data_IF_874201590982
#
_entry.id   IF_874201590982
#
_cell.length_a   1.000
_cell.length_b   1.000
_cell.length_c   1.000
_cell.angle_alpha   90.00
_cell.angle_beta   90.00
_cell.angle_gamma   90.00
#
_symmetry.space_group_name_H-M   'P 1'
#
loop_
_entity.id
_entity.type
_entity.pdbx_description
1 polymer ?
#
# COMPACT_ATOMS: atom_id res chain seq x y z
N UNK A 1 -35.03 -15.74 30.58
CA UNK A 1 -34.42 -14.93 30.43
C UNK A 1 -35.12 -13.87 28.84
N UNK A 2 -35.94 -13.06 28.97
CA UNK A 2 -36.51 -11.97 28.21
C UNK A 2 -35.24 -12.42 27.06
N UNK A 3 -35.80 -12.57 25.73
CA UNK A 3 -35.44 -12.56 24.03
C UNK A 3 -34.13 -11.17 24.18
N UNK A 4 -35.11 -10.67 24.38
CA UNK A 4 -34.11 -9.04 24.86
C UNK A 4 -32.59 -8.55 25.27
N UNK A 5 -32.52 -9.73 26.26
CA UNK A 5 -31.34 -10.18 27.13
C UNK A 5 -30.39 -11.41 26.43
N UNK A 6 -31.07 -11.83 25.45
CA UNK A 6 -30.45 -13.16 24.90
C UNK A 6 -29.26 -12.25 23.71
N UNK A 7 -30.51 -11.37 23.00
CA UNK A 7 -29.59 -11.06 21.66
C UNK A 7 -28.86 -9.90 22.20
N UNK A 8 -29.08 -8.98 23.36
CA UNK A 8 -27.43 -8.52 23.81
C UNK A 8 -26.64 -8.93 23.99
N UNK A 9 -26.37 -10.48 24.93
CA UNK A 9 -26.12 -11.32 25.22
C UNK A 9 -25.16 -11.92 23.75
N UNK A 10 -25.87 -12.57 22.79
CA UNK A 10 -25.36 -12.63 21.53
C UNK A 10 -24.42 -11.54 21.07
N UNK A 11 -25.15 -10.39 20.37
CA UNK A 11 -24.32 -9.80 20.17
C UNK A 11 -23.27 -8.82 21.04
N UNK A 12 -23.15 -8.90 22.18
CA UNK A 12 -21.55 -8.57 23.16
C UNK A 12 -20.78 -9.50 23.18
N UNK A 13 -21.08 -11.01 23.33
CA UNK A 13 -20.11 -12.23 22.81
C UNK A 13 -19.44 -11.93 20.85
N UNK A 14 -20.64 -11.95 20.46
CA UNK A 14 -20.11 -12.02 18.94
C UNK A 14 -19.22 -10.81 18.40
N UNK A 15 -19.43 -9.40 19.44
CA UNK A 15 -18.75 -8.15 18.74
C UNK A 15 -17.40 -9.02 19.74
N UNK A 16 -17.16 -9.47 21.02
CA UNK A 16 -15.83 -9.55 20.98
C UNK A 16 -14.72 -10.44 20.37
N UNK A 17 -15.95 -11.96 20.00
CA UNK A 17 -14.84 -12.60 18.94
C UNK A 17 -14.63 -11.77 17.70
N UNK A 18 -15.38 -11.06 17.53
CA UNK A 18 -14.91 -9.97 16.14
C UNK A 18 -13.68 -9.13 15.86
N UNK A 19 -13.86 -8.99 17.80
CA UNK A 19 -12.76 -7.99 17.85
C UNK A 19 -11.29 -8.88 18.04
N UNK A 20 -11.80 -9.96 18.48
CA UNK A 20 -10.18 -10.72 18.51
C UNK A 20 -9.72 -11.57 17.27
N UNK A 21 -10.52 -11.84 16.65
CA UNK A 21 -10.43 -12.46 15.33
C UNK A 21 -9.77 -11.19 14.30
N UNK A 22 -10.16 -9.65 14.38
CA UNK A 22 -9.95 -8.60 14.05
C UNK A 22 -8.22 -8.24 14.09
N UNK A 23 -7.86 -8.45 15.63
CA UNK A 23 -6.70 -8.23 16.24
C UNK A 23 -5.67 -9.46 15.57
N UNK A 24 -6.11 -10.63 15.57
CA UNK A 24 -5.21 -12.11 14.95
C UNK A 24 -5.26 -11.47 13.46
N UNK A 25 -5.88 -11.37 12.84
CA UNK A 25 -5.95 -10.90 11.08
C UNK A 25 -5.03 -9.61 10.67
N UNK A 26 -5.12 -8.90 11.72
CA UNK A 26 -4.42 -7.84 11.92
C UNK A 26 -2.83 -7.91 11.44
N UNK A 27 -2.31 -8.79 12.37
CA UNK A 27 -0.80 -8.52 12.27
C UNK A 27 -0.80 -9.88 11.08
N UNK A 28 -1.25 -10.52 10.67
CA UNK A 28 -1.51 -11.51 9.45
C UNK A 28 -1.43 -11.09 7.83
N UNK A 29 -2.50 -9.93 7.70
CA UNK A 29 -2.88 -9.76 6.38
C UNK A 29 -1.64 -9.64 5.69
N UNK A 30 -0.53 -8.42 6.28
CA UNK A 30 0.53 -7.75 5.95
C UNK A 30 1.72 -8.48 5.71
N UNK A 31 1.69 -9.87 6.29
CA UNK A 31 3.10 -10.38 6.19
C UNK A 31 3.49 -11.00 4.85
N UNK A 32 4.65 -10.75 5.01
CA UNK A 32 5.55 -10.84 3.83
C UNK A 32 5.44 -12.24 3.16
N UNK A 33 5.04 -13.16 2.29
CA UNK A 33 5.75 -14.34 1.92
C UNK A 33 6.77 -14.81 1.97
N UNK A 34 6.70 -16.20 1.71
CA UNK A 34 8.40 -16.54 1.89
C UNK A 34 8.19 -16.44 -0.07
N UNK A 35 10.08 -16.42 -0.63
CA UNK A 35 10.43 -16.56 -1.67
C UNK A 35 9.74 -17.08 -2.67
N UNK A 36 9.14 -18.68 -2.38
CA UNK A 36 8.75 -19.61 -3.37
C UNK A 36 7.33 -19.64 -3.67
N UNK A 37 6.85 -18.19 -3.15
CA UNK A 37 5.38 -18.01 -3.42
C UNK A 37 4.89 -17.14 -4.53
N UNK A 38 6.53 -16.42 -5.08
CA UNK A 38 6.82 -15.42 -6.33
C UNK A 38 7.23 -16.21 -7.54
N UNK A 39 7.25 -15.81 -8.57
CA UNK A 39 7.75 -15.75 -9.72
C UNK A 39 8.98 -15.24 -9.79
N UNK A 40 9.80 -15.56 -9.35
CA UNK A 40 11.42 -15.04 -9.50
C UNK A 40 12.18 -14.82 -10.78
N UNK A 41 11.30 -15.66 -12.13
CA UNK A 41 12.35 -15.65 -13.16
C UNK A 41 11.77 -14.01 -13.77
N UNK A 42 11.16 -13.72 -12.97
CA UNK A 42 10.35 -12.29 -13.19
C UNK A 42 11.07 -10.96 -12.63
N UNK A 43 11.53 -11.08 -11.59
CA UNK A 43 11.82 -10.22 -10.10
C UNK A 43 13.73 -9.95 -10.57
N UNK A 44 13.66 -9.56 -11.67
CA UNK A 44 15.38 -8.82 -12.51
C UNK A 44 15.22 -7.49 -12.17
N UNK A 45 16.49 -6.28 -12.33
CA UNK A 45 16.34 -5.13 -11.99
C UNK A 45 15.35 -4.55 -12.99
N UNK A 46 15.00 -3.26 -12.96
CA UNK A 46 14.10 -2.73 -13.24
C UNK A 46 14.65 -2.10 -14.93
N UNK A 47 14.12 -2.62 -15.91
CA UNK A 47 14.62 -1.98 -17.49
C UNK A 47 14.59 -0.50 -17.47
N UNK A 48 15.42 0.63 -17.75
CA UNK A 48 15.56 1.50 -18.16
C UNK A 48 16.33 1.85 -19.56
N UNK A 49 15.80 2.51 -20.33
CA UNK A 49 15.79 2.89 -21.94
C UNK A 49 15.68 3.82 -22.47
N UNK A 50 16.88 4.84 -23.37
CA UNK A 50 15.86 5.94 -23.88
C UNK A 50 14.28 6.12 -24.21
N UNK A 51 13.96 7.23 -24.25
CA UNK A 51 12.50 7.27 -25.01
C UNK A 51 12.88 8.24 -25.54
N UNK A 52 11.56 8.34 -26.70
CA UNK A 52 11.34 9.21 -27.43
C UNK A 52 10.18 9.76 -27.11
N UNK A 53 9.53 9.85 -25.87
CA UNK A 53 8.56 10.12 -26.07
C UNK A 53 8.54 12.09 -25.85
N UNK A 54 7.60 12.68 -26.75
CA UNK A 54 7.42 14.38 -26.01
C UNK A 54 7.25 14.73 -25.23
N UNK A 55 6.67 15.81 -24.35
CA UNK A 55 6.45 15.93 -23.17
C UNK A 55 4.97 16.09 -23.91
N UNK A 56 4.40 15.52 -22.42
CA UNK A 56 3.11 15.86 -23.06
C UNK A 56 1.70 16.55 -21.47
N UNK A 57 0.54 16.70 -21.73
CA UNK A 57 -0.07 17.78 -20.43
C UNK A 57 -1.11 16.49 -19.98
N UNK A 58 -1.35 16.15 -19.06
CA UNK A 58 -2.57 15.29 -18.56
C UNK A 58 -3.42 15.87 -17.74
N UNK A 59 -4.82 16.11 -17.29
CA UNK A 59 -5.84 16.47 -16.79
C UNK A 59 -6.38 15.46 -15.74
N UNK A 60 -6.17 15.69 -14.46
CA UNK A 60 -6.77 15.21 -13.39
C UNK A 60 -7.90 16.19 -12.84
N UNK A 61 -8.92 15.85 -12.78
CA UNK A 61 -10.42 16.59 -11.97
C UNK A 61 -10.17 18.52 -12.74
N UNK A 62 -9.76 19.67 -11.56
CA UNK A 62 -9.88 20.46 -12.26
C UNK A 62 -8.08 20.98 -12.54
N UNK A 63 -7.67 20.03 -12.28
CA UNK A 63 -5.81 20.91 -12.10
C UNK A 63 -5.38 20.13 -13.64
N UNK A 64 -4.47 20.56 -14.11
CA UNK A 64 -3.65 20.60 -15.16
C UNK A 64 -2.14 20.28 -14.83
N UNK A 65 -1.43 18.85 -15.29
CA UNK A 65 0.23 18.60 -14.91
C UNK A 65 0.88 18.73 -16.26
N UNK A 66 1.56 18.75 -16.62
CA UNK A 66 3.03 18.96 -17.61
C UNK A 66 3.64 17.61 -16.94
N UNK A 67 4.17 16.48 -18.11
CA UNK A 67 5.12 15.67 -17.86
C UNK A 67 5.96 15.72 -18.58
N UNK A 68 7.10 15.16 -18.18
CA UNK A 68 8.68 15.55 -18.93
C UNK A 68 8.93 14.09 -18.83
N UNK A 69 8.82 13.41 -20.10
CA UNK A 69 9.41 12.01 -19.51
C UNK A 69 10.88 11.59 -19.85
N UNK A 70 11.73 11.29 -18.87
CA UNK A 70 13.16 10.84 -19.61
C UNK A 70 14.06 9.57 -19.73
N UNK A 71 12.93 8.73 -19.44
CA UNK A 71 13.47 7.27 -19.81
C UNK A 71 12.16 6.27 -20.20
N UNK A 72 11.82 5.42 -21.15
CA UNK A 72 11.07 4.23 -20.95
C UNK A 72 11.87 3.39 -19.24
N UNK A 73 10.63 2.79 -18.79
CA UNK A 73 10.43 1.97 -17.57
C UNK A 73 9.86 0.67 -17.31
N UNK A 74 10.21 -0.34 -16.81
CA UNK A 74 9.70 -1.42 -16.61
C UNK A 74 10.07 -2.16 -14.96
N UNK A 75 9.14 -2.58 -13.90
CA UNK A 75 9.41 -3.13 -13.11
C UNK A 75 8.79 -4.38 -12.83
N UNK A 76 9.42 -5.20 -12.14
CA UNK A 76 8.34 -6.74 -11.91
C UNK A 76 9.25 -6.65 -10.65
N UNK A 77 8.06 -6.65 -9.70
CA UNK A 77 8.39 -6.50 -8.50
C UNK A 77 7.59 -6.97 -7.11
N UNK A 78 8.34 -6.54 -5.42
CA UNK A 78 7.70 -7.53 -4.48
C UNK A 78 7.06 -5.66 -3.48
N UNK A 79 6.25 -6.10 -3.49
CA UNK A 79 5.89 -4.53 -2.90
C UNK A 79 6.04 -5.01 -1.50
N UNK A 80 6.89 -4.25 -0.42
CA UNK A 80 7.23 -4.37 0.78
C UNK A 80 6.40 -3.15 1.48
N UNK A 81 6.39 -1.83 1.44
CA UNK A 81 5.58 -0.87 2.17
C UNK A 81 4.83 -0.15 1.14
N UNK A 82 3.49 0.66 1.80
CA UNK A 82 3.55 1.79 0.63
C UNK A 82 3.42 3.48 1.63
N UNK A 83 2.68 4.59 0.45
CA UNK A 83 2.02 5.83 1.41
C UNK A 83 1.11 5.91 0.36
N UNK A 84 0.10 5.73 0.99
CA UNK A 84 -0.97 6.64 -0.08
C UNK A 84 -0.94 8.35 0.01
N UNK A 85 -1.05 8.54 -0.98
CA UNK A 85 -0.95 10.68 -0.90
C UNK A 85 -2.32 10.89 -0.04
N UNK A 86 -3.03 9.79 -0.64
CA UNK A 86 -5.02 10.17 -0.18
C UNK A 86 -5.80 9.44 0.66
N UNK A 87 -4.69 8.73 1.92
CA UNK A 87 -5.01 7.88 2.83
C UNK A 87 -6.30 9.22 3.96
N UNK A 88 -7.59 8.75 4.08
CA UNK A 88 -8.82 9.90 4.43
C UNK A 88 -8.44 10.22 5.71
N UNK A 89 -6.97 9.73 6.30
CA UNK A 89 -6.43 10.27 7.29
C UNK A 89 -6.18 11.31 7.50
N UNK A 90 -5.90 12.38 5.69
CA UNK A 90 -5.35 13.71 5.62
C UNK A 90 -6.54 14.56 5.69
N UNK A 91 -7.58 14.53 5.78
CA UNK A 91 -8.61 14.98 5.87
C UNK A 91 -7.88 16.99 6.32
N UNK A 92 -7.01 16.74 6.69
CA UNK A 92 -6.28 18.13 7.85
C UNK A 92 -5.11 18.60 6.89
N UNK A 93 -4.74 17.79 6.27
CA UNK A 93 -3.45 17.92 4.77
C UNK A 93 -3.89 18.34 3.89
N UNK A 94 -5.06 18.22 3.00
CA UNK A 94 -5.32 18.31 2.02
C UNK A 94 -5.34 20.02 1.39
N UNK A 95 -5.26 20.69 2.13
CA UNK A 95 -4.65 22.33 1.55
C UNK A 95 -3.42 22.41 1.39
N UNK A 96 -2.14 21.73 1.39
CA UNK A 96 -0.72 22.73 1.17
C UNK A 96 -0.55 21.88 -0.03
N UNK A 97 -1.56 20.34 -0.71
CA UNK A 97 -0.27 20.01 -1.87
C UNK A 97 -1.05 19.90 -3.44
N UNK A 98 -2.41 19.76 -2.97
CA UNK A 98 -3.14 19.19 -4.42
C UNK A 98 -2.53 18.40 -5.25
N UNK A 99 -1.99 17.58 -5.33
CA UNK A 99 -1.87 16.34 -6.06
C UNK A 99 -2.41 15.05 -6.59
N UNK A 100 -3.22 15.85 -7.13
CA UNK A 100 -4.52 14.69 -7.62
C UNK A 100 -4.00 13.88 -8.81
N UNK A 101 -2.58 13.41 -9.29
CA UNK A 101 -2.11 12.84 -10.38
C UNK A 101 -1.09 11.59 -9.55
N UNK A 102 -0.24 12.31 -8.25
CA UNK A 102 0.24 11.12 -7.44
C UNK A 102 -1.16 10.34 -6.68
N UNK A 103 -1.06 9.24 -6.65
CA UNK A 103 -2.36 8.43 -6.06
C UNK A 103 -1.85 7.65 -5.04
N UNK A 104 -0.69 7.22 -4.93
CA UNK A 104 0.34 5.91 -4.46
C UNK A 104 1.82 6.09 -4.47
N UNK A 105 2.46 5.62 -3.21
CA UNK A 105 3.92 5.83 -3.55
C UNK A 105 4.41 4.35 -3.11
N UNK A 106 4.67 3.50 -3.69
CA UNK A 106 5.26 2.03 -3.10
C UNK A 106 6.89 1.68 -3.42
N UNK A 107 7.07 1.18 -2.18
CA UNK A 107 8.53 0.60 -1.82
C UNK A 107 8.30 -0.88 -2.09
N UNK A 108 9.49 -0.81 -3.14
CA UNK A 108 9.40 -1.75 -3.94
C UNK A 108 10.54 -3.02 -3.64
N UNK A 109 10.88 -4.12 -4.20
CA UNK A 109 12.22 -4.89 -3.49
C UNK A 109 11.60 -5.84 -5.10
N UNK A 110 13.29 -6.38 -5.25
CA UNK A 110 13.28 -7.65 -6.54
C UNK A 110 14.48 -8.31 -6.44
N UNK A 111 14.94 -9.40 -6.76
CA UNK A 111 16.09 -10.04 -6.96
C UNK A 111 16.52 -10.51 -6.21
N UNK A 112 17.87 -10.54 -5.57
CA UNK A 112 18.69 -10.83 -4.30
C UNK A 112 17.56 -11.04 -3.47
N UNK A 113 16.97 -9.80 -2.76
CA UNK A 113 16.52 -9.41 -1.70
C UNK A 113 15.02 -10.04 -1.83
N UNK A 114 14.90 -10.45 -2.78
CA UNK A 114 13.80 -11.74 -2.77
C UNK A 114 13.72 -12.64 -2.72
N UNK A 115 14.58 -12.95 -3.40
CA UNK A 115 15.29 -14.37 -3.87
C UNK A 115 16.22 -15.05 -2.41
N UNK A 116 17.07 -14.63 -1.81
CA UNK A 116 17.38 -15.19 -0.97
C UNK A 116 16.38 -15.06 0.78
N UNK A 117 15.05 -14.78 0.93
CA UNK A 117 14.41 -14.06 1.42
C UNK A 117 14.77 -13.44 2.98
N UNK A 118 16.15 -12.45 2.59
CA UNK A 118 15.76 -11.28 3.32
C UNK A 118 15.50 -10.23 3.86
N UNK A 119 14.15 -9.99 2.62
CA UNK A 119 13.12 -8.91 2.67
C UNK A 119 11.90 -9.04 3.88
N UNK A 120 12.03 -10.46 4.25
CA UNK A 120 11.25 -10.82 5.44
C UNK A 120 11.92 -10.37 6.81
N UNK A 121 12.96 -9.99 7.17
CA UNK A 121 13.83 -10.06 8.22
C UNK A 121 13.70 -8.37 8.35
N UNK A 122 13.85 -7.48 7.32
CA UNK A 122 13.60 -6.08 6.99
C UNK A 122 12.15 -5.12 7.67
N UNK A 123 12.31 -3.84 8.17
CA UNK A 123 11.69 -3.52 8.66
C UNK A 123 11.32 -2.36 7.44
N UNK A 124 10.09 -2.14 6.74
CA UNK A 124 10.00 -1.02 5.66
C UNK A 124 9.32 -0.21 6.18
N UNK A 125 9.66 1.24 5.88
CA UNK A 125 8.56 2.20 5.80
C UNK A 125 8.59 3.25 4.16
N UNK A 126 8.31 4.14 4.11
CA UNK A 126 7.94 5.03 3.08
C UNK A 126 6.78 6.09 2.93
N UNK A 127 7.28 7.07 2.49
CA UNK A 127 6.44 8.69 1.95
C UNK A 127 6.70 8.54 0.82
N UNK A 128 6.28 9.20 0.60
CA UNK A 128 6.21 10.03 -0.97
C UNK A 128 8.04 10.61 -1.21
N UNK A 129 8.89 10.13 -0.70
CA UNK A 129 10.20 10.77 -1.16
C UNK A 129 10.97 9.56 -0.95
N UNK A 130 10.93 8.78 0.13
CA UNK A 130 12.01 7.54 0.63
C UNK A 130 11.09 6.81 1.06
N UNK A 131 11.88 5.38 0.42
CA UNK A 131 11.93 4.21 1.50
C UNK A 131 13.05 3.86 2.44
N UNK A 132 12.71 3.44 3.30
CA UNK A 132 13.64 2.93 4.25
C UNK A 132 13.50 1.46 4.60
N UNK A 133 14.64 1.13 4.39
CA UNK A 133 14.82 -0.54 5.28
C UNK A 133 15.22 -0.26 6.57
N UNK A 134 15.27 -1.13 7.49
CA UNK A 134 15.71 -1.22 8.83
C UNK A 134 16.11 -2.03 9.22
N UNK A 135 16.77 -2.92 9.84
CA UNK A 135 16.53 -4.39 10.70
C UNK A 135 17.46 -4.33 11.87
N UNK A 136 17.41 -5.29 12.25
CA UNK A 136 17.16 -5.56 13.62
C UNK A 136 18.99 -6.32 13.89
N UNK A 137 19.44 -7.18 13.26
CA UNK A 137 20.45 -7.75 13.46
C UNK A 137 21.59 -7.48 12.15
N UNK A 138 22.90 -6.96 12.94
CA UNK A 138 23.96 -6.50 11.55
C UNK A 138 24.12 -8.19 10.62
N UNK A 139 24.08 -9.17 10.91
CA UNK A 139 24.21 -10.03 9.89
C UNK A 139 23.37 -9.74 8.47
N UNK A 140 21.97 -9.59 8.63
CA UNK A 140 20.93 -9.81 7.92
C UNK A 140 21.37 -8.75 6.62
N UNK A 141 21.62 -7.10 7.29
CA UNK A 141 21.79 -6.13 6.53
C UNK A 141 23.28 -6.31 5.42
N UNK A 142 23.89 -7.24 5.54
CA UNK A 142 24.87 -7.76 5.29
C UNK A 142 24.63 -8.45 3.48
N UNK A 143 23.26 -9.08 3.78
CA UNK A 143 22.40 -9.83 2.91
C UNK A 143 21.75 -9.32 2.57
N UNK A 144 21.66 -7.75 2.39
CA UNK A 144 20.28 -6.96 1.50
C UNK A 144 21.06 -6.22 1.01
N UNK A 145 20.36 -5.97 -0.14
CA UNK A 145 21.37 -5.20 -1.35
C UNK A 145 20.04 -3.56 -1.41
N UNK A 146 20.60 -2.69 -1.04
CA UNK A 146 20.30 -1.58 -1.30
C UNK A 146 19.54 -0.89 -2.29
N UNK A 147 20.39 -1.63 -3.44
CA UNK A 147 20.33 -1.06 -5.17
C UNK A 147 19.26 -1.83 -5.60
N UNK A 148 18.41 -3.10 -4.87
CA UNK A 148 17.52 -3.84 -5.53
C UNK A 148 16.47 -3.47 -4.59
N UNK A 149 16.14 -2.12 -4.22
CA UNK A 149 14.81 -1.75 -3.25
C UNK A 149 14.41 0.01 -4.18
N UNK A 150 13.29 0.54 -4.19
CA UNK A 150 13.26 1.73 -5.03
C UNK A 150 11.57 2.07 -3.97
N UNK A 151 11.58 3.37 -4.22
CA UNK A 151 10.64 3.78 -3.68
C UNK A 151 10.14 4.99 -5.02
N UNK A 152 8.81 4.18 -5.52
CA UNK A 152 8.46 4.45 -6.68
C UNK A 152 7.41 5.85 -6.27
N UNK A 153 6.97 6.60 -7.02
CA UNK A 153 5.99 7.37 -7.09
C UNK A 153 5.24 7.21 -8.47
N UNK A 154 4.21 6.86 -7.92
CA UNK A 154 2.84 6.23 -9.23
C UNK A 154 2.21 7.27 -9.59
N UNK A 155 2.38 7.76 -10.78
CA UNK A 155 1.21 8.34 -11.85
C UNK A 155 0.58 7.95 -12.69
N UNK A 156 -0.88 8.45 -12.73
CA UNK A 156 -1.63 7.96 -13.85
C UNK A 156 -2.95 8.99 -13.77
N UNK A 157 -3.27 9.07 -14.98
CA UNK A 157 -4.59 9.68 -15.34
C UNK A 157 -5.82 8.85 -15.81
N UNK A 158 -5.18 7.21 -16.00
CA UNK A 158 -6.31 6.35 -16.23
C UNK A 158 -6.67 5.75 -15.15
N UNK A 159 -8.31 5.25 -15.24
CA UNK A 159 -8.86 4.75 -14.21
C UNK A 159 -8.65 3.44 -13.79
N UNK A 160 -8.22 2.79 -14.65
CA UNK A 160 -8.15 1.14 -14.45
C UNK A 160 -6.82 1.23 -13.56
N UNK A 161 -6.08 1.56 -14.49
CA UNK A 161 -4.89 1.76 -13.27
C UNK A 161 -4.43 1.90 -12.36
N UNK A 162 -5.27 3.17 -12.02
CA UNK A 162 -5.55 3.61 -10.92
C UNK A 162 -6.36 2.61 -9.96
N UNK A 163 -6.81 1.69 -10.73
CA UNK A 163 -7.86 0.77 -9.50
C UNK A 163 -6.97 -0.29 -9.13
N UNK A 164 -5.63 -0.63 -10.22
CA UNK A 164 -5.00 -2.09 -10.17
C UNK A 164 -3.68 -1.58 -9.03
N UNK A 165 -3.23 -0.32 -9.46
CA UNK A 165 -2.46 0.19 -8.17
C UNK A 165 -2.99 0.47 -6.90
N UNK A 166 -4.64 1.29 -6.51
CA UNK A 166 -4.58 1.52 -5.63
C UNK A 166 -5.06 -0.26 -4.64
N UNK A 167 -5.28 -1.19 -5.39
CA UNK A 167 -5.59 -2.86 -5.23
C UNK A 167 -4.13 -3.55 -4.48
N UNK A 168 -2.89 -3.02 -4.75
CA UNK A 168 -1.77 -3.57 -4.54
C UNK A 168 -1.67 -3.28 -2.67
N UNK A 169 -0.89 -4.11 -2.53
CA UNK A 169 -0.54 -4.40 -1.01
C UNK A 169 0.76 -4.92 -0.69
N UNK A 170 1.36 -4.76 0.57
CA UNK A 170 2.30 -5.54 1.44
C UNK A 170 2.44 -7.24 1.10
N UNK A 171 3.71 -7.62 0.52
CA UNK A 171 4.07 -9.15 -0.38
C UNK A 171 2.86 -8.77 -1.62
N UNK A 172 2.14 -8.55 -1.94
CA UNK A 172 2.26 -8.45 -3.58
C UNK A 172 2.83 -8.41 -4.16
N UNK A 173 3.40 -9.55 -5.12
CA UNK A 173 4.15 -9.25 -6.69
C UNK A 173 3.34 -8.33 -7.79
N UNK A 174 3.91 -7.46 -7.98
CA UNK A 174 3.60 -6.63 -9.08
C UNK A 174 4.38 -6.58 -10.53
N UNK A 175 3.79 -5.77 -11.68
CA UNK A 175 4.57 -5.11 -12.43
C UNK A 175 4.32 -4.04 -13.44
N UNK A 176 4.47 -3.33 -13.31
CA UNK A 176 4.22 -1.58 -14.15
C UNK A 176 5.28 -1.44 -15.09
N UNK A 177 4.43 -0.81 -16.03
CA UNK A 177 5.62 -0.19 -17.38
C UNK A 177 5.02 1.47 -17.07
N UNK A 178 5.68 1.87 -17.52
CA UNK A 178 5.56 3.01 -18.39
C UNK A 178 6.64 4.47 -18.47
N UNK A 179 7.02 5.76 -18.60
CA UNK A 179 8.74 7.12 -18.22
C UNK A 179 8.31 6.82 -17.07
N UNK A 180 9.67 7.57 -16.85
CA UNK A 180 10.79 7.82 -15.56
C UNK A 180 10.26 9.29 -16.15
N UNK A 181 9.68 10.03 -15.33
CA UNK A 181 9.25 11.50 -15.77
C UNK A 181 9.31 12.37 -14.39
N UNK A 182 9.68 13.71 -15.25
CA UNK A 182 9.74 15.00 -13.88
C UNK A 182 8.26 15.29 -14.51
N UNK A 183 7.05 16.02 -13.61
CA UNK A 183 6.03 17.02 -14.11
C UNK A 183 5.47 18.05 -12.99
N UNK A 184 5.15 19.02 -13.46
CA UNK A 184 4.90 20.10 -13.26
C UNK A 184 3.50 20.28 -13.36
N UNK A 185 2.99 20.65 -11.91
CA UNK A 185 1.20 21.29 -11.39
C UNK A 185 0.89 22.48 -12.08
N UNK A 186 0.56 22.92 -13.68
CA UNK A 186 0.55 24.07 -14.07
C UNK A 186 -0.12 25.67 -12.93
N UNK A 187 -1.28 25.01 -12.18
CA UNK A 187 -2.50 25.38 -11.39
C UNK A 187 -1.30 26.16 -10.35
N UNK A 188 -0.35 25.21 -9.70
CA UNK A 188 0.47 25.92 -8.61
C UNK A 188 1.90 26.12 -8.53
N UNK A 189 2.36 25.53 -9.92
CA UNK A 189 3.73 25.51 -9.79
C UNK A 189 4.40 24.24 -9.10
N UNK A 190 3.48 23.60 -8.60
CA UNK A 190 4.28 22.42 -7.24
C UNK A 190 5.14 21.54 -8.62
N UNK A 191 6.48 21.22 -8.63
CA UNK A 191 7.36 20.47 -9.87
C UNK A 191 8.03 19.39 -9.04
N UNK A 192 8.11 18.02 -9.77
CA UNK A 192 8.46 16.91 -9.31
C UNK A 192 9.50 16.43 -10.07
N UNK A 193 10.63 15.72 -9.37
CA UNK A 193 11.67 14.91 -10.51
C UNK A 193 12.08 13.96 -10.80
N UNK A 194 12.37 12.88 -11.08
CA UNK A 194 12.53 11.66 -11.02
C UNK A 194 14.60 11.04 -11.21
N UNK A 195 14.42 9.98 -10.14
CA UNK A 195 15.87 9.82 -9.95
C UNK A 195 16.02 8.91 -11.53
N UNK A 196 17.09 8.85 -12.35
CA UNK A 196 17.55 7.75 -13.63
C UNK A 196 19.08 6.91 -13.10
N UNK A 197 19.10 6.74 -12.05
CA UNK A 197 20.02 5.70 -11.28
C UNK A 197 19.46 5.32 -9.83
N UNK A 198 20.45 4.14 -10.25
CA UNK A 198 20.07 2.94 -9.34
C UNK A 198 21.00 3.20 -7.71
N UNK A 199 21.91 3.45 -7.78
CA UNK A 199 23.20 4.22 -6.81
C UNK A 199 23.03 5.46 -5.82
N UNK A 200 21.88 6.02 -5.93
CA UNK A 200 21.51 7.22 -5.72
C UNK A 200 20.43 6.48 -3.82
N UNK A 201 20.43 7.50 -3.01
CA UNK A 201 20.21 7.16 -1.88
C UNK A 201 19.57 8.39 -1.17
N UNK A 202 18.59 8.63 -0.12
CA UNK A 202 17.90 9.71 0.67
C UNK A 202 16.87 10.41 -0.60
N UNK A 203 16.92 11.60 -0.36
CA UNK A 203 15.53 12.25 -0.94
C UNK A 203 16.68 12.45 -1.97
N UNK A 204 16.12 12.17 -2.97
CA UNK A 204 16.35 12.12 -4.66
C UNK A 204 16.56 10.43 -5.03
N UNK A 205 16.37 9.35 -4.41
CA UNK A 205 16.66 8.05 -5.14
C UNK A 205 14.82 8.01 -5.10
N UNK A 206 13.61 8.57 -5.67
CA UNK A 206 12.40 8.33 -5.57
C UNK A 206 12.26 8.30 -7.33
N UNK A 207 12.04 7.13 -7.87
CA UNK A 207 11.58 7.26 -9.23
C UNK A 207 10.22 7.49 -9.01
N UNK A 208 10.21 8.67 -9.93
CA UNK A 208 8.66 9.64 -10.49
C UNK A 208 8.52 8.47 -11.68
N UNK A 209 7.52 7.68 -12.02
CA UNK A 209 6.83 7.30 -12.98
C UNK A 209 5.52 7.40 -13.15
N UNK A 210 5.29 7.98 -14.62
CA UNK A 210 3.95 8.09 -15.42
C UNK A 210 3.36 6.52 -15.90
N UNK A 211 2.61 5.85 -15.12
CA UNK A 211 2.19 4.70 -16.02
C UNK A 211 1.14 4.30 -17.45
N UNK A 212 2.17 3.83 -17.90
CA UNK A 212 1.28 3.00 -19.04
C UNK A 212 0.25 1.78 -18.64
N UNK A 213 0.81 1.01 -18.02
CA UNK A 213 0.33 -0.40 -17.87
C UNK A 213 0.72 -0.73 -15.75
N UNK A 214 0.09 -1.21 -15.24
CA UNK A 214 0.07 -1.55 -13.85
C UNK A 214 -0.59 -3.18 -13.59
N UNK A 215 -0.36 -4.06 -13.18
CA UNK A 215 -0.77 -4.87 -12.23
C UNK A 215 -0.53 -5.94 -11.48
N UNK A 216 -1.15 -6.51 -10.70
CA UNK A 216 -0.85 -7.11 -9.15
C UNK A 216 -0.50 -8.87 -9.90
N UNK A 217 -0.04 -9.36 -10.77
CA UNK A 217 0.46 -10.86 -11.01
C UNK A 217 -0.20 -12.00 -9.83
N UNK A 218 0.56 -11.21 -8.40
CA UNK A 218 0.08 -12.63 -7.27
C UNK A 218 -0.23 -11.37 -5.98
N UNK A 219 -1.16 -12.15 -5.26
CA UNK A 219 -1.30 -11.09 -3.88
C UNK A 219 -1.88 -12.13 -3.11
N UNK A 220 -0.72 -11.37 -2.42
CA UNK A 220 -0.23 -12.11 -0.67
C UNK A 220 -1.77 -12.27 0.02
N UNK A 221 -1.80 -13.42 0.60
CA UNK A 221 -2.46 -13.39 1.77
C UNK A 221 -3.87 -12.95 1.86
N UNK A 222 -4.42 -13.82 0.77
CA UNK A 222 -5.74 -13.46 0.32
C UNK A 222 -7.02 -14.06 0.94
N UNK A 223 -6.54 -14.62 1.54
CA UNK A 223 -7.73 -15.47 2.86
C UNK A 223 -7.79 -14.81 3.91
N UNK A 224 -6.49 -14.31 4.83
CA UNK A 224 -6.44 -13.77 5.65
C UNK A 224 -7.60 -12.31 5.59
N UNK A 225 -6.80 -11.53 4.53
CA UNK A 225 -7.46 -10.11 3.92
C UNK A 225 -9.07 -10.00 3.83
N UNK A 226 -9.45 -11.43 3.27
CA UNK A 226 -10.75 -11.52 3.27
C UNK A 226 -11.48 -11.86 4.70
N UNK A 227 -10.80 -12.42 5.43
CA UNK A 227 -10.94 -13.08 6.74
C UNK A 227 -11.18 -11.59 7.28
N UNK A 228 -10.19 -10.62 7.18
CA UNK A 228 -9.83 -9.27 7.93
C UNK A 228 -11.02 -8.69 8.03
N UNK A 229 -11.58 -8.60 6.60
CA UNK A 229 -12.53 -7.49 6.16
C UNK A 229 -13.70 -7.98 6.47
N UNK A 230 -14.00 -9.45 6.72
CA UNK A 230 -15.36 -10.26 7.07
C UNK A 230 -15.62 -9.64 8.44
N UNK A 231 -14.33 -9.85 9.38
CA UNK A 231 -14.21 -9.90 10.52
C UNK A 231 -14.37 -8.45 11.43
N UNK A 232 -13.98 -7.60 10.14
CA UNK A 232 -14.13 -6.10 10.78
C UNK A 232 -15.66 -5.78 10.14
N UNK A 233 -16.55 -6.13 9.20
CA UNK A 233 -18.21 -6.02 8.82
C UNK A 233 -18.47 -6.69 10.43
N UNK A 234 -18.26 -7.50 10.62
CA UNK A 234 -18.96 -8.59 11.57
C UNK A 234 -18.81 -7.67 13.16
N UNK A 235 -17.62 -7.00 13.34
CA UNK A 235 -17.71 -6.24 14.45
C UNK A 235 -18.22 -4.76 14.49
N UNK A 236 -18.50 -4.31 13.49
CA UNK A 236 -19.68 -3.24 13.17
C UNK A 236 -21.12 -3.45 13.41
N UNK A 237 -21.41 -4.53 12.94
CA UNK A 237 -22.54 -4.69 12.76
C UNK A 237 -23.24 -5.30 14.34
N UNK A 238 -21.75 -5.85 14.97
CA UNK A 238 -22.42 -7.08 16.66
C UNK A 238 -22.14 -5.77 17.47
N UNK A 239 -21.15 -5.08 17.19
CA UNK A 239 -21.23 -3.70 17.90
C UNK A 239 -23.14 -3.05 17.40
N UNK A 240 -23.13 -2.23 16.85
CA UNK A 240 -23.97 -1.81 16.53
C UNK A 240 -25.62 -2.16 17.16
N UNK A 241 -25.45 -3.44 16.97
CA UNK A 241 -26.57 -4.30 17.60
C UNK A 241 -26.52 -4.46 18.93
N UNK A 242 -25.40 -4.62 19.26
CA UNK A 242 -25.18 -4.86 20.86
C UNK A 242 -25.26 -2.79 21.56
N UNK A 243 -25.21 -1.56 20.76
CA UNK A 243 -25.12 -0.40 21.17
C UNK A 243 -26.94 -0.72 21.63
N UNK A 244 -27.86 -0.99 19.89
CA UNK A 244 -29.06 -0.79 20.34
C UNK A 244 -29.94 -1.47 21.18
N UNK A 245 -28.86 -2.60 21.95
CA UNK A 245 -30.03 -3.70 22.58
C UNK A 245 -29.60 -2.85 24.11
N UNK A 246 -28.80 -2.32 24.38
CA UNK A 246 -28.22 -1.43 25.71
C UNK A 246 -29.30 -0.99 26.71
N UNK A 247 -30.26 -0.03 25.67
CA UNK A 247 -31.38 0.62 26.12
C UNK A 247 -32.89 -0.32 26.23
N UNK A 248 -32.79 -1.32 25.46
CA UNK A 248 -33.61 -2.61 25.45
C UNK A 248 -33.62 -3.39 26.31
N UNK A 249 -32.68 -4.04 26.97
CA UNK A 249 -32.39 -5.02 27.83
C UNK A 249 -32.67 -4.50 29.00
N UNK A 250 -33.71 -5.11 29.48
CA UNK A 250 -33.92 -4.66 31.69
C UNK A 250 -32.30 -4.90 31.68
N UNK A 251 -32.22 -3.71 33.41
CA UNK A 251 -31.59 -3.95 33.57
C UNK A 251 -31.30 -5.27 34.99
N UNK A 252 -29.90 -5.61 34.71
CA UNK A 252 -29.70 -6.95 35.57
C UNK A 252 -29.91 -6.98 36.76
N UNK A 253 -30.56 -6.51 37.56
CA UNK A 253 -29.71 -6.31 39.11
C UNK A 253 -29.62 -7.93 39.15
N UNK A 254 -28.59 -8.01 39.87
CA UNK A 254 -27.49 -9.46 40.22
C UNK A 254 -27.75 -9.41 42.16
N UNK A 255 -29.59 -10.21 42.21
CA UNK A 255 -29.56 -10.31 43.58
C UNK A 255 -28.17 -11.40 44.02
N UNK A 256 -27.60 -10.78 45.09
CA UNK A 256 -26.30 -11.40 45.39
C UNK A 256 -27.13 -11.77 46.94
N UNK A 257 -27.10 -13.64 46.63
CA UNK A 257 -27.50 -14.70 47.82
C UNK A 257 -26.42 -14.65 48.67
#
# INVERSE_FOLDING_TARGET
MPITCLLESAFKWLFLASLVLLAVTYWQKDALPAPETFDRSRLEAPLQTPTDREPFTVRVRDQEYRIEPKAEYALDGVVVSYSNADAMKNIWHHKSWQDFLNLRDLCVVWGENVASGVYRDMRFRNDSWTCWASWSDPAVTARFKMNALSNNHLLTDDRAIKNALMSAEPGDQIRFKGVLAEYVNVGNGYARGTSLTRDDTGNGACETVYLDEFEVLHKANLSVRRLFGFATWMALVTGLGFLIMLPIAPVRIRRRI
#
